data_IF_090453385710
#
_entry.id   IF_090453385710
#
_cell.length_a   1.000
_cell.length_b   1.000
_cell.length_c   1.000
_cell.angle_alpha   90.00
_cell.angle_beta   90.00
_cell.angle_gamma   90.00
#
_symmetry.space_group_name_H-M   'P 1'
#
loop_
_entity.id
_entity.type
_entity.pdbx_description
1 polymer ?
#
# COMPACT_ATOMS: atom_id res chain seq x y z
N UNK A 1 9.62 27.19 23.06
CA UNK A 1 9.25 27.84 22.27
C UNK A 1 8.56 26.88 21.28
N UNK A 2 7.46 27.41 20.46
CA UNK A 2 6.63 26.78 19.62
C UNK A 2 7.78 26.36 18.25
N UNK A 3 7.63 25.18 17.92
CA UNK A 3 8.06 24.68 16.77
C UNK A 3 7.74 25.62 15.34
N UNK A 4 6.43 25.98 15.39
CA UNK A 4 6.06 27.01 14.73
C UNK A 4 6.75 28.70 14.19
N UNK A 5 7.69 28.75 15.34
CA UNK A 5 8.36 29.53 15.68
C UNK A 5 9.90 29.57 15.03
N UNK A 6 10.23 28.99 14.22
CA UNK A 6 11.81 28.17 14.19
C UNK A 6 11.36 27.86 12.76
N UNK A 7 12.66 28.25 12.32
CA UNK A 7 13.07 27.43 10.65
C UNK A 7 13.95 26.89 10.63
N UNK A 8 13.64 25.91 10.08
CA UNK A 8 14.91 24.58 9.86
C UNK A 8 15.32 24.90 8.57
N UNK A 9 16.79 25.05 8.86
CA UNK A 9 17.13 25.11 7.31
C UNK A 9 18.24 23.62 7.11
N UNK A 10 17.33 22.82 6.06
CA UNK A 10 18.00 21.49 5.75
C UNK A 10 18.68 21.43 4.89
N UNK A 11 20.02 20.93 4.51
CA UNK A 11 21.12 20.62 3.56
C UNK A 11 20.88 19.46 2.65
N UNK A 12 20.67 19.43 1.18
CA UNK A 12 20.75 18.44 0.45
C UNK A 12 21.63 18.64 -0.53
N UNK A 13 21.95 17.37 -0.81
CA UNK A 13 23.24 17.73 -2.54
C UNK A 13 21.96 16.95 -3.56
N UNK A 14 21.77 17.81 -4.54
CA UNK A 14 20.84 17.80 -5.57
C UNK A 14 22.36 17.88 -6.92
N UNK A 15 21.88 16.66 -7.18
CA UNK A 15 23.30 16.84 -8.78
C UNK A 15 24.30 16.68 -8.22
N UNK A 16 24.82 16.29 -6.50
CA UNK A 16 25.95 16.50 -6.04
C UNK A 16 26.57 17.73 -5.58
N UNK A 17 25.55 18.78 -5.90
CA UNK A 17 26.01 20.21 -5.25
C UNK A 17 24.85 20.45 -3.98
N UNK A 18 25.69 21.35 -3.49
CA UNK A 18 24.67 21.21 -2.10
C UNK A 18 24.03 22.61 -2.27
N UNK A 19 22.70 22.24 -1.29
CA UNK A 19 21.52 23.73 -1.87
C UNK A 19 21.61 23.19 -0.24
N UNK A 20 20.25 24.81 0.42
CA UNK A 20 19.87 24.57 1.59
C UNK A 20 18.54 24.90 1.76
N UNK A 21 17.64 24.45 2.18
CA UNK A 21 15.75 24.43 1.99
C UNK A 21 15.47 24.83 3.70
N UNK A 22 14.56 25.60 3.42
CA UNK A 22 13.89 26.19 4.51
C UNK A 22 12.84 26.03 4.50
N UNK A 23 12.19 25.30 5.29
CA UNK A 23 10.82 24.90 6.03
C UNK A 23 10.59 25.49 7.55
N UNK A 24 9.30 25.39 7.92
CA UNK A 24 8.99 25.73 9.28
C UNK A 24 9.28 25.14 10.30
N UNK A 25 9.60 24.85 11.14
CA UNK A 25 9.80 23.90 12.56
C UNK A 25 9.34 22.61 12.49
N UNK A 26 7.89 22.38 12.43
CA UNK A 26 6.64 21.72 12.46
C UNK A 26 6.85 20.89 11.29
N UNK A 27 7.28 21.38 9.97
CA UNK A 27 7.02 20.88 8.85
C UNK A 27 7.99 19.82 8.40
N UNK A 28 7.93 19.35 7.77
CA UNK A 28 9.23 18.48 6.46
C UNK A 28 9.38 18.56 5.37
N UNK A 29 10.57 18.49 4.86
CA UNK A 29 11.01 18.73 3.59
C UNK A 29 10.27 17.87 2.36
N UNK A 30 9.93 18.19 1.16
CA UNK A 30 9.08 16.71 0.34
C UNK A 30 10.72 16.74 -0.60
N UNK A 31 11.19 16.08 -1.00
CA UNK A 31 12.71 15.50 -1.87
C UNK A 31 12.17 15.56 -3.25
N UNK A 32 11.05 14.67 -3.56
CA UNK A 32 9.96 15.13 -4.89
C UNK A 32 9.75 16.91 -5.52
N UNK A 33 8.96 17.13 -4.56
CA UNK A 33 8.64 18.57 -4.82
C UNK A 33 10.36 19.15 -5.23
N UNK A 34 11.45 19.27 -4.06
CA UNK A 34 12.47 20.04 -4.14
C UNK A 34 13.36 19.69 -5.76
N UNK A 35 13.44 17.55 -6.24
CA UNK A 35 13.61 17.63 -7.02
C UNK A 35 13.10 18.03 -8.48
N UNK A 36 11.61 17.92 -8.52
CA UNK A 36 10.96 18.86 -9.59
C UNK A 36 11.00 20.51 -9.72
N UNK A 37 11.04 21.32 -8.91
CA UNK A 37 11.64 22.48 -9.01
C UNK A 37 12.93 22.46 -9.55
N UNK A 38 14.00 21.74 -9.22
CA UNK A 38 15.50 22.02 -9.44
C UNK A 38 15.40 21.10 -11.01
N UNK A 39 14.73 20.45 -11.46
CA UNK A 39 14.80 19.77 -12.23
C UNK A 39 15.39 18.49 -12.43
N UNK A 40 16.11 18.24 -11.09
CA UNK A 40 16.85 17.40 -10.67
C UNK A 40 17.22 15.73 -11.39
N UNK A 41 18.21 15.27 -11.80
CA UNK A 41 18.12 13.62 -11.52
C UNK A 41 18.14 13.20 -9.82
N UNK A 42 19.09 13.65 -8.87
CA UNK A 42 19.20 12.98 -7.84
C UNK A 42 19.19 14.20 -6.98
N UNK A 43 18.69 13.74 -5.42
CA UNK A 43 18.25 14.66 -4.23
C UNK A 43 18.61 13.87 -3.02
N UNK A 44 19.60 14.01 -2.42
CA UNK A 44 19.86 13.58 -1.39
C UNK A 44 20.34 14.14 0.05
N UNK A 45 19.83 13.77 1.53
CA UNK A 45 20.43 14.99 2.46
C UNK A 45 21.74 14.46 2.41
N UNK A 46 22.32 15.96 2.90
CA UNK A 46 23.18 16.06 3.12
C UNK A 46 24.19 15.49 4.46
N UNK A 47 25.32 14.76 4.38
CA UNK A 47 25.83 13.89 5.37
C UNK A 47 26.11 14.75 6.44
N UNK A 48 26.55 14.49 7.45
CA UNK A 48 27.11 15.79 8.81
C UNK A 48 28.46 16.63 8.49
N UNK A 49 29.20 15.60 7.81
CA UNK A 49 30.79 16.57 7.71
C UNK A 49 30.84 17.26 6.24
N UNK A 50 29.57 17.07 5.13
CA UNK A 50 29.07 17.97 4.49
C UNK A 50 28.35 19.29 5.30
N UNK A 51 27.45 19.07 5.75
CA UNK A 51 26.87 20.15 6.57
C UNK A 51 27.87 21.27 7.34
N UNK A 52 29.01 20.58 7.96
CA UNK A 52 29.85 21.44 8.85
C UNK A 52 30.63 21.99 8.20
N UNK A 53 31.23 21.37 6.59
CA UNK A 53 31.71 21.85 6.00
C UNK A 53 30.96 23.29 5.17
N UNK A 54 29.70 23.17 5.34
CA UNK A 54 29.11 24.36 4.79
C UNK A 54 28.97 25.21 5.50
N UNK A 55 28.69 25.01 6.82
CA UNK A 55 27.85 25.56 8.00
C UNK A 55 28.75 26.22 8.95
N UNK A 56 30.01 25.18 8.88
CA UNK A 56 30.77 25.51 10.35
C UNK A 56 30.56 25.24 11.62
N UNK A 57 29.15 24.46 11.30
CA UNK A 57 28.59 24.31 12.64
C UNK A 57 28.52 22.67 12.53
N UNK A 58 27.77 21.77 13.90
CA UNK A 58 27.56 20.30 13.70
C UNK A 58 26.06 20.59 12.76
N UNK A 59 25.05 19.39 12.95
CA UNK A 59 23.82 18.88 12.46
C UNK A 59 23.43 19.56 13.18
N UNK A 60 21.80 20.59 13.02
CA UNK A 60 21.26 20.81 14.48
C UNK A 60 21.01 22.48 14.33
N UNK A 61 22.57 22.89 14.14
CA UNK A 61 22.46 24.25 14.29
C UNK A 61 23.06 24.99 12.78
N UNK A 62 22.33 24.58 11.72
CA UNK A 62 22.60 25.15 10.45
C UNK A 62 21.36 26.33 10.58
N UNK A 63 21.85 27.29 9.54
CA UNK A 63 20.71 28.63 9.54
C UNK A 63 21.18 29.18 7.90
N UNK A 64 19.76 30.07 7.85
CA UNK A 64 20.09 30.52 5.68
C UNK A 64 20.85 31.87 6.21
N UNK A 65 21.45 32.22 7.48
CA UNK A 65 21.98 33.92 7.28
C UNK A 65 23.74 33.44 7.25
N UNK A 66 23.94 34.16 6.04
CA UNK A 66 25.63 34.14 5.53
C UNK A 66 26.04 32.49 5.00
N UNK A 67 24.74 31.97 4.43
CA UNK A 67 25.33 31.23 3.25
C UNK A 67 25.94 31.35 2.36
N UNK A 68 26.54 30.54 1.64
CA UNK A 68 26.92 31.02 0.23
C UNK A 68 26.57 29.70 -0.88
N UNK A 69 25.31 29.13 -0.31
CA UNK A 69 25.18 27.98 -1.48
C UNK A 69 23.49 28.46 -1.68
N UNK A 70 23.18 28.10 -2.90
CA UNK A 70 21.38 28.55 -3.08
C UNK A 70 21.09 28.03 -2.01
N UNK A 71 19.73 28.92 -1.63
CA UNK A 71 18.72 28.64 -0.69
C UNK A 71 17.15 28.57 -0.92
N UNK A 72 16.70 27.38 -1.05
CA UNK A 72 15.30 27.45 -1.61
C UNK A 72 14.27 27.76 -0.26
N UNK A 73 12.85 28.70 0.06
CA UNK A 73 12.38 28.69 1.22
C UNK A 73 10.82 28.21 1.01
N UNK A 74 10.37 27.32 1.70
CA UNK A 74 8.96 26.92 1.29
C UNK A 74 7.85 28.36 1.12
N UNK A 75 6.96 28.45 0.78
CA UNK A 75 6.38 29.32 0.47
C UNK A 75 5.62 29.85 1.50
N UNK A 76 5.16 29.36 2.48
CA UNK A 76 4.32 29.32 3.53
C UNK A 76 5.39 30.41 4.66
N UNK A 77 6.96 30.51 4.89
CA UNK A 77 7.17 31.27 4.98
C UNK A 77 7.67 32.46 4.52
N UNK A 78 6.56 32.95 3.35
CA UNK A 78 6.86 34.32 2.57
C UNK A 78 6.27 35.38 3.38
N UNK A 79 6.38 36.01 4.06
CA UNK A 79 6.06 37.33 4.34
C UNK A 79 5.66 37.01 5.89
N UNK A 80 6.16 36.31 6.33
CA UNK A 80 6.54 36.64 8.06
C UNK A 80 7.79 36.71 8.51
N UNK A 81 7.87 37.14 9.79
CA UNK A 81 8.97 37.56 10.63
C UNK A 81 9.01 37.11 12.12
N UNK A 82 10.28 37.29 12.52
CA UNK A 82 10.83 36.74 14.15
C UNK A 82 10.78 35.54 14.28
N UNK A 83 11.35 34.77 13.52
CA UNK A 83 11.74 33.44 13.48
C UNK A 83 13.34 33.41 14.51
N UNK A 84 13.27 32.22 14.85
CA UNK A 84 14.82 31.58 15.21
C UNK A 84 15.05 30.53 14.39
N UNK A 85 16.34 30.70 13.90
CA UNK A 85 17.08 29.72 13.18
C UNK A 85 18.51 29.40 13.43
N UNK A 86 19.19 28.57 13.08
CA UNK A 86 20.65 28.15 13.63
C UNK A 86 21.38 29.23 13.26
N UNK A 87 22.36 29.64 14.23
CA UNK A 87 23.28 30.43 13.71
C UNK A 87 24.59 30.33 12.93
N UNK A 88 25.03 29.17 12.69
CA UNK A 88 25.46 28.26 12.28
C UNK A 88 27.05 28.52 12.89
N UNK A 89 26.79 28.05 14.24
CA UNK A 89 27.58 28.17 15.26
C UNK A 89 27.04 26.82 15.90
N UNK A 90 27.91 26.30 16.96
CA UNK A 90 27.67 25.14 17.70
C UNK A 90 26.95 25.67 18.73
N UNK A 91 25.99 25.06 19.49
CA UNK A 91 25.08 25.31 20.71
C UNK A 91 24.23 26.92 20.20
N UNK A 92 23.74 27.32 19.16
CA UNK A 92 23.65 28.80 19.12
C UNK A 92 22.43 28.37 17.86
N UNK A 93 21.75 30.20 18.16
CA UNK A 93 20.96 30.65 17.49
C UNK A 93 20.63 31.59 17.38
N UNK A 94 19.67 31.78 15.94
CA UNK A 94 19.40 33.71 16.09
C UNK A 94 17.99 33.59 16.34
N UNK A 95 17.46 34.67 16.91
CA UNK A 95 16.12 34.73 17.01
C UNK A 95 15.90 36.06 16.20
N UNK A 96 14.91 37.04 16.09
CA UNK A 96 14.08 37.72 15.18
C UNK A 96 14.98 38.03 14.23
N UNK A 97 14.84 37.02 13.32
CA UNK A 97 15.40 36.73 11.62
C UNK A 97 14.05 37.02 11.18
N UNK A 98 14.12 37.90 10.10
CA UNK A 98 13.51 38.60 9.05
C UNK A 98 13.90 37.56 7.74
N UNK A 99 13.48 36.54 7.49
CA UNK A 99 14.28 35.85 5.98
C UNK A 99 14.23 36.40 4.36
N UNK A 100 13.70 37.80 4.56
CA UNK A 100 13.94 38.64 3.75
C UNK A 100 14.94 39.58 3.64
N UNK A 101 15.39 40.04 4.92
CA UNK A 101 16.36 40.79 5.67
C UNK A 101 17.66 40.54 5.86
N UNK A 102 17.83 39.05 6.34
CA UNK A 102 18.96 38.42 7.17
C UNK A 102 19.28 36.91 5.97
N UNK A 103 18.64 37.16 5.04
CA UNK A 103 18.66 35.75 4.52
C UNK A 103 18.74 36.19 2.65
N UNK A 104 19.67 35.36 2.22
CA UNK A 104 19.65 35.46 0.05
C UNK A 104 19.02 33.64 0.02
N UNK A 105 17.51 34.44 -0.10
CA UNK A 105 16.90 33.41 -0.55
C UNK A 105 16.99 33.26 -2.27
N UNK A 106 16.94 32.25 -3.07
CA UNK A 106 17.28 31.71 -4.58
C UNK A 106 15.73 32.22 -5.12
N UNK A 107 14.60 31.31 -4.43
CA UNK A 107 13.70 31.27 -4.73
C UNK A 107 12.49 30.43 -3.45
N UNK A 108 11.52 31.06 -3.62
CA UNK A 108 10.07 30.47 -2.96
C UNK A 108 9.18 29.80 -3.65
N UNK A 109 9.23 28.79 -3.18
CA UNK A 109 8.35 27.48 -3.66
C UNK A 109 7.53 26.58 -2.88
N UNK A 110 6.67 25.89 -3.21
CA UNK A 110 6.16 25.07 -2.24
C UNK A 110 6.53 23.56 -2.38
N UNK A 111 7.22 23.72 -1.05
CA UNK A 111 9.02 22.17 -0.45
C UNK A 111 8.51 21.80 0.25
N UNK A 112 7.28 22.08 1.24
CA UNK A 112 6.97 21.00 2.38
C UNK A 112 6.01 19.71 2.12
N UNK A 113 6.24 19.10 2.68
CA UNK A 113 5.30 17.76 3.05
C UNK A 113 3.66 18.19 3.89
N UNK A 114 2.55 17.67 2.85
CA UNK A 114 1.49 18.20 3.71
C UNK A 114 1.21 16.98 4.86
N UNK A 115 0.45 18.21 5.63
CA UNK A 115 -0.18 17.45 6.90
C UNK A 115 -1.75 17.23 7.27
N UNK A 116 -2.02 16.95 8.91
CA UNK A 116 -3.28 16.52 8.88
C UNK A 116 -3.95 17.66 9.18
N UNK A 117 -3.19 18.50 9.61
CA UNK A 117 -3.29 20.08 10.21
C UNK A 117 -3.61 21.05 8.67
N UNK A 118 -3.52 20.83 7.95
CA UNK A 118 -3.73 21.42 6.32
C UNK A 118 -4.76 21.64 6.16
N UNK A 119 -4.98 22.45 4.94
CA UNK A 119 -6.96 22.12 4.41
C UNK A 119 -6.65 21.89 2.54
N UNK A 120 -7.30 21.30 1.98
CA UNK A 120 -7.50 21.42 1.07
C UNK A 120 -7.60 22.81 0.15
N UNK A 121 -6.91 23.28 -0.72
CA UNK A 121 -6.16 24.53 -1.14
C UNK A 121 -7.28 24.77 -2.47
N UNK A 122 -8.20 23.64 -2.61
CA UNK A 122 -9.20 24.13 -3.46
C UNK A 122 -10.75 24.79 -2.72
N UNK A 123 -10.97 23.59 -1.96
CA UNK A 123 -12.20 23.57 -1.15
C UNK A 123 -12.04 24.19 0.39
N UNK A 124 -11.11 24.36 0.77
CA UNK A 124 -11.03 24.53 2.68
C UNK A 124 -11.26 23.30 3.15
N UNK A 125 -11.45 22.18 3.16
CA UNK A 125 -12.16 20.59 3.84
C UNK A 125 -10.94 20.32 4.52
N UNK A 126 -11.40 19.73 5.19
CA UNK A 126 -10.17 18.86 6.42
C UNK A 126 -9.44 17.42 4.93
N UNK A 127 -8.06 17.68 5.34
CA UNK A 127 -7.40 16.26 5.04
C UNK A 127 -6.92 15.41 5.77
N UNK A 128 -7.24 14.16 5.15
CA UNK A 128 -6.59 12.93 5.56
C UNK A 128 -5.31 11.86 5.13
N UNK A 129 -4.95 11.80 5.87
CA UNK A 129 -3.39 10.37 5.16
C UNK A 129 -4.07 9.59 5.38
N UNK A 130 -3.85 8.66 4.44
CA UNK A 130 -3.72 7.08 4.34
C UNK A 130 -2.89 6.46 4.17
N UNK A 131 -2.71 5.05 4.24
CA UNK A 131 -1.66 4.32 3.71
C UNK A 131 -2.54 3.71 3.13
N UNK A 132 -2.25 3.19 1.44
CA UNK A 132 -2.40 2.00 0.68
C UNK A 132 -1.13 1.48 0.28
N UNK A 133 -1.92 0.44 -0.32
CA UNK A 133 -1.11 -0.71 -1.07
C UNK A 133 -1.77 -0.45 -2.84
N UNK A 134 -0.49 0.16 -3.54
CA UNK A 134 -0.44 0.11 -5.29
C UNK A 134 -0.75 -1.05 -5.81
N UNK A 135 -1.78 -1.37 -6.48
CA UNK A 135 -1.97 -2.40 -6.67
C UNK A 135 -1.74 -2.03 -8.43
N UNK A 136 -1.82 -1.05 -8.81
CA UNK A 136 -2.18 -0.23 -10.05
C UNK A 136 -2.05 0.94 -10.17
N UNK A 137 -1.30 1.56 -11.68
CA UNK A 137 -1.14 2.39 -12.03
C UNK A 137 -1.42 2.76 -12.95
N UNK A 138 -1.68 4.27 -13.17
CA UNK A 138 -1.97 4.59 -14.73
C UNK A 138 -0.98 5.75 -14.77
N UNK A 139 -0.42 5.60 -16.35
CA UNK A 139 0.82 6.27 -16.22
C UNK A 139 0.40 7.52 -17.47
N UNK A 140 0.81 8.63 -17.80
CA UNK A 140 0.46 9.46 -18.67
C UNK A 140 2.09 9.70 -18.97
N UNK A 141 2.21 8.98 -20.56
CA UNK A 141 3.93 9.15 -20.74
C UNK A 141 3.58 9.95 -21.92
N UNK A 142 2.54 10.78 -22.43
CA UNK A 142 2.45 12.20 -23.51
C UNK A 142 3.29 11.41 -25.15
N UNK A 143 4.37 12.17 -25.39
CA UNK A 143 4.88 12.15 -26.32
C UNK A 143 6.31 11.74 -25.83
N UNK A 144 6.74 11.24 -24.64
CA UNK A 144 8.37 10.51 -24.60
C UNK A 144 8.56 9.89 -25.65
N UNK A 145 7.68 8.57 -25.62
CA UNK A 145 8.51 7.46 -26.48
C UNK A 145 8.06 7.65 -28.05
N UNK A 146 6.49 8.18 -27.91
CA UNK A 146 6.18 8.64 -29.49
C UNK A 146 7.25 9.52 -30.33
N UNK A 147 7.48 10.54 -29.83
CA UNK A 147 8.24 11.46 -30.53
C UNK A 147 9.80 10.51 -30.75
N UNK A 148 10.45 9.58 -29.98
CA UNK A 148 11.35 8.96 -30.06
C UNK A 148 11.41 7.77 -30.81
N UNK A 149 10.18 7.55 -30.81
CA UNK A 149 10.38 6.19 -32.03
C UNK A 149 9.95 6.57 -33.54
N UNK A 150 9.31 8.17 -33.32
CA UNK A 150 8.58 8.26 -34.84
C UNK A 150 7.46 7.98 -35.19
N UNK A 151 6.74 7.39 -33.80
CA UNK A 151 4.93 7.07 -33.92
C UNK A 151 3.82 7.66 -34.23
N UNK A 152 3.62 7.79 -35.33
CA UNK A 152 2.66 8.73 -35.67
C UNK A 152 1.33 8.01 -36.04
N UNK A 153 0.25 9.18 -36.54
CA UNK A 153 -1.07 8.52 -37.40
C UNK A 153 -1.12 10.18 -38.11
N UNK A 154 -1.87 9.76 -39.29
CA UNK A 154 -2.59 10.81 -40.23
C UNK A 154 -3.65 11.35 -39.46
N UNK A 155 -3.95 12.20 -39.38
CA UNK A 155 -5.71 12.53 -38.78
C UNK A 155 -6.20 13.04 -40.05
N UNK A 156 -7.69 12.99 -39.63
CA UNK A 156 -9.08 13.17 -40.78
C UNK A 156 -8.27 14.39 -42.20
N UNK A 157 -7.56 15.07 -41.78
CA UNK A 157 -7.26 16.26 -42.55
C UNK A 157 -5.88 15.65 -43.44
N UNK A 158 -5.64 14.31 -43.14
CA UNK A 158 -4.39 13.93 -43.94
C UNK A 158 -3.03 14.26 -43.22
N UNK A 159 -2.86 15.12 -41.67
CA UNK A 159 -1.69 15.71 -41.44
C UNK A 159 -1.50 14.87 -40.66
N UNK A 160 0.07 14.72 -40.14
CA UNK A 160 0.31 13.57 -39.57
C UNK A 160 0.87 13.99 -38.18
N UNK A 161 0.33 13.70 -36.99
CA UNK A 161 0.29 13.99 -35.37
C UNK A 161 1.72 13.06 -34.89
N UNK A 162 2.41 13.07 -33.99
CA UNK A 162 2.60 12.47 -33.01
C UNK A 162 1.70 11.65 -32.02
N UNK A 163 1.37 10.37 -31.83
CA UNK A 163 0.46 9.68 -31.05
C UNK A 163 0.98 10.38 -29.33
N UNK A 164 0.10 10.79 -28.62
CA UNK A 164 -0.17 10.75 -27.61
C UNK A 164 -0.24 9.39 -26.57
N UNK A 165 0.40 9.29 -25.67
CA UNK A 165 0.85 7.83 -25.10
C UNK A 165 0.32 7.72 -23.43
N UNK A 166 -0.71 6.45 -23.21
CA UNK A 166 -1.31 5.92 -21.63
C UNK A 166 -0.26 4.81 -21.97
N UNK A 167 -0.02 4.32 -20.05
CA UNK A 167 -0.26 2.70 -19.83
C UNK A 167 -0.67 3.01 -18.53
N UNK A 168 -1.57 1.64 -18.52
CA UNK A 168 -2.07 1.29 -17.23
C UNK A 168 -1.70 -0.23 -16.95
N UNK A 169 -1.03 -0.60 -15.81
CA UNK A 169 -0.39 -1.13 -15.08
C UNK A 169 -1.48 -1.56 -14.09
N UNK A 170 -1.79 -3.06 -13.86
CA UNK A 170 -1.45 -3.72 -12.66
C UNK A 170 -1.25 -5.08 -12.35
N UNK A 171 -0.44 -4.62 -10.85
CA UNK A 171 0.08 -5.84 -10.37
C UNK A 171 -0.47 -6.67 -10.06
N UNK A 172 -0.79 -7.81 -10.96
CA UNK A 172 -1.33 -9.12 -10.40
C UNK A 172 -0.99 -10.01 -8.84
N UNK A 173 0.08 -10.26 -8.90
CA UNK A 173 1.05 -10.72 -7.72
C UNK A 173 0.70 -10.01 -6.36
N UNK A 174 0.66 -8.58 -6.54
CA UNK A 174 0.72 -7.76 -5.80
C UNK A 174 -0.91 -7.10 -5.28
N UNK A 175 -1.71 -7.61 -6.02
CA UNK A 175 -3.25 -7.64 -5.66
C UNK A 175 -3.47 -8.98 -4.44
N UNK A 176 -3.09 -10.05 -5.21
CA UNK A 176 -3.05 -11.50 -4.26
C UNK A 176 -2.46 -10.97 -3.16
N UNK A 177 -1.18 -10.29 -2.99
CA UNK A 177 -0.23 -10.38 -1.37
C UNK A 177 -1.15 -8.90 -0.89
N UNK A 178 -1.84 -7.85 -1.22
CA UNK A 178 -2.74 -7.00 -0.92
C UNK A 178 -3.82 -8.23 0.00
N UNK A 179 -4.66 -8.99 -0.89
CA UNK A 179 -5.76 -9.00 -0.34
C UNK A 179 -5.26 -9.85 0.66
N UNK A 180 -4.15 -10.75 0.88
CA UNK A 180 -3.87 -11.60 2.17
C UNK A 180 -3.25 -10.65 2.87
N UNK A 181 -2.92 -9.56 2.61
CA UNK A 181 -2.50 -8.36 4.02
C UNK A 181 -3.73 -7.90 4.79
N UNK A 182 -4.75 -7.81 3.74
CA UNK A 182 -5.92 -6.95 4.53
C UNK A 182 -7.27 -7.92 4.77
N UNK A 183 -6.81 -9.75 4.42
CA UNK A 183 -8.09 -9.99 4.83
C UNK A 183 -7.03 -11.67 5.38
N UNK A 184 -6.93 -11.48 6.78
CA UNK A 184 -6.12 -12.68 7.21
C UNK A 184 -6.45 -12.42 9.32
N UNK A 185 -6.33 -13.20 10.27
CA UNK A 185 -6.63 -13.63 11.59
C UNK A 185 -5.51 -14.34 12.49
N UNK A 186 -4.97 -14.42 13.36
CA UNK A 186 -4.30 -14.90 14.53
C UNK A 186 -4.64 -16.59 13.49
N UNK A 187 -5.05 -16.95 13.17
CA UNK A 187 -5.32 -18.74 12.41
C UNK A 187 -4.78 -18.83 11.18
N UNK A 188 -4.46 -17.76 10.41
CA UNK A 188 -4.10 -17.90 8.75
C UNK A 188 -4.70 -16.47 7.91
N UNK A 189 -4.62 -17.15 6.58
CA UNK A 189 -5.53 -16.15 5.86
C UNK A 189 -6.93 -16.33 5.52
N UNK A 190 -7.45 -15.67 5.14
CA UNK A 190 -9.36 -15.24 4.95
C UNK A 190 -9.17 -14.97 3.77
N UNK A 191 -9.09 -15.93 2.81
CA UNK A 191 -9.36 -15.37 1.10
C UNK A 191 -10.70 -14.94 1.00
N UNK A 192 -10.48 -14.13 -0.09
CA UNK A 192 -12.20 -13.62 -0.49
C UNK A 192 -11.96 -14.57 -1.10
N UNK A 193 -13.46 -15.11 -2.14
CA UNK A 193 -13.93 -16.13 -2.70
C UNK A 193 -13.68 -15.96 -3.90
N UNK A 194 -13.36 -14.65 -4.61
CA UNK A 194 -12.98 -14.16 -6.34
C UNK A 194 -11.11 -14.31 -6.49
N UNK A 195 -10.54 -14.58 -4.95
CA UNK A 195 -9.15 -14.79 -4.71
C UNK A 195 -8.70 -15.51 -4.47
N UNK A 196 -9.55 -16.92 -4.03
CA UNK A 196 -9.15 -18.25 -3.31
C UNK A 196 -8.08 -19.03 -4.22
N UNK A 197 -7.56 -19.70 -4.04
CA UNK A 197 -7.03 -20.60 -4.92
C UNK A 197 -7.54 -21.76 -5.12
N UNK A 198 -8.36 -22.14 -4.35
CA UNK A 198 -9.39 -22.98 -4.25
C UNK A 198 -11.15 -22.54 -3.79
N UNK A 199 -11.75 -23.33 -4.13
CA UNK A 199 -13.34 -22.47 -3.52
C UNK A 199 -13.79 -23.29 -2.41
N UNK A 200 -13.14 -24.84 -2.14
CA UNK A 200 -13.22 -25.52 -1.02
C UNK A 200 -12.58 -26.69 -1.00
N UNK A 201 -11.98 -26.65 0.41
CA UNK A 201 -11.33 -27.22 0.91
C UNK A 201 -12.11 -28.96 1.63
N UNK A 202 -11.60 -30.36 0.97
CA UNK A 202 -12.18 -31.62 1.96
C UNK A 202 -11.25 -32.21 2.85
N UNK A 203 -11.28 -32.23 3.92
CA UNK A 203 -11.00 -32.75 5.07
C UNK A 203 -10.92 -34.15 4.87
N UNK A 204 -10.86 -35.04 4.97
CA UNK A 204 -10.56 -36.77 4.75
C UNK A 204 -10.03 -36.83 6.41
N UNK A 205 -10.38 -37.02 7.89
CA UNK A 205 -9.98 -37.08 8.95
C UNK A 205 -10.12 -38.64 9.28
N UNK A 206 -10.01 -39.67 8.27
CA UNK A 206 -9.75 -40.89 8.43
C UNK A 206 -9.74 -41.62 7.30
N UNK A 207 -8.53 -41.38 6.39
CA UNK A 207 -7.84 -42.04 5.25
C UNK A 207 -7.83 -43.54 5.26
N UNK A 208 -7.73 -44.08 6.70
CA UNK A 208 -7.56 -45.56 6.81
C UNK A 208 -9.21 -46.26 6.55
N UNK A 209 -10.09 -45.59 7.07
CA UNK A 209 -11.18 -46.41 6.65
C UNK A 209 -11.88 -45.94 5.26
N UNK A 210 -11.92 -47.56 4.88
CA UNK A 210 -12.95 -47.39 3.76
C UNK A 210 -13.51 -46.66 3.54
N UNK A 211 -14.99 -47.05 4.35
CA UNK A 211 -16.09 -46.05 4.14
C UNK A 211 -15.66 -44.52 4.37
N UNK A 212 -15.09 -44.17 4.92
CA UNK A 212 -14.98 -42.27 5.16
C UNK A 212 -14.51 -41.87 3.80
N UNK A 213 -13.42 -42.92 3.15
CA UNK A 213 -12.59 -43.00 2.13
C UNK A 213 -13.40 -42.80 0.48
N UNK A 214 -13.86 -43.78 0.26
CA UNK A 214 -15.47 -43.70 -0.48
C UNK A 214 -15.92 -43.04 -0.44
N UNK A 215 -16.52 -42.60 0.90
CA UNK A 215 -17.41 -41.10 0.42
C UNK A 215 -17.05 -39.64 0.76
N UNK A 216 -15.34 -39.29 0.83
CA UNK A 216 -14.57 -38.34 0.38
C UNK A 216 -14.53 -38.28 -1.18
N UNK A 217 -14.21 -39.56 -1.33
CA UNK A 217 -13.96 -39.59 -2.99
C UNK A 217 -15.01 -39.19 -3.78
N UNK A 218 -16.34 -39.64 -3.17
CA UNK A 218 -17.87 -39.42 -3.99
C UNK A 218 -17.69 -37.83 -3.98
N UNK A 219 -17.83 -37.69 -2.41
CA UNK A 219 -18.28 -35.50 -2.58
C UNK A 219 -16.80 -35.32 -3.39
N UNK A 220 -15.81 -35.24 -3.60
CA UNK A 220 -14.63 -35.04 -4.17
C UNK A 220 -15.18 -35.10 -6.14
N UNK A 221 -15.05 -36.12 -6.44
CA UNK A 221 -15.71 -36.12 -7.97
C UNK A 221 -17.14 -35.21 -8.25
N UNK A 222 -18.02 -35.18 -7.35
CA UNK A 222 -19.32 -34.40 -7.09
C UNK A 222 -18.97 -32.98 -7.35
N UNK A 223 -17.63 -32.78 -6.42
CA UNK A 223 -18.03 -31.23 -6.26
C UNK A 223 -17.25 -30.95 -7.43
N UNK A 224 -16.45 -31.45 -8.16
CA UNK A 224 -15.49 -31.24 -9.49
C UNK A 224 -16.47 -31.21 -10.59
N UNK A 225 -17.53 -32.04 -10.85
CA UNK A 225 -18.20 -32.55 -11.50
C UNK A 225 -19.32 -30.94 -11.62
N UNK A 226 -19.58 -30.18 -10.78
CA UNK A 226 -20.47 -28.97 -10.39
C UNK A 226 -19.43 -27.78 -10.82
N UNK A 227 -18.20 -28.30 -11.12
CA UNK A 227 -17.45 -26.59 -11.42
C UNK A 227 -16.66 -26.55 -10.22
N UNK A 228 -16.86 -26.63 -9.09
CA UNK A 228 -16.21 -26.52 -7.80
C UNK A 228 -14.50 -26.70 -7.90
N UNK A 229 -13.87 -25.66 -7.76
CA UNK A 229 -12.44 -25.75 -7.31
C UNK A 229 -12.67 -26.83 -6.13
N UNK A 230 -11.59 -27.61 -6.00
CA UNK A 230 -12.05 -28.30 -4.53
C UNK A 230 -10.32 -28.69 -4.15
N UNK A 231 -9.65 -28.37 -3.41
CA UNK A 231 -8.60 -29.36 -2.67
C UNK A 231 -8.89 -30.22 -1.32
N UNK A 232 -8.46 -31.11 -1.57
CA UNK A 232 -8.77 -33.11 -0.93
C UNK A 232 -7.38 -33.04 0.12
N UNK A 233 -7.11 -33.08 1.48
CA UNK A 233 -6.84 -33.23 2.42
C UNK A 233 -6.86 -34.34 2.56
N UNK A 234 -6.14 -35.96 2.00
CA UNK A 234 -6.28 -37.51 1.92
C UNK A 234 -5.09 -37.52 3.20
N UNK A 235 -4.67 -36.63 3.34
CA UNK A 235 -2.84 -37.15 4.11
C UNK A 235 -3.52 -37.90 5.44
N UNK A 236 -2.28 -38.95 6.05
CA UNK A 236 -2.34 -39.15 7.22
C UNK A 236 -2.21 -38.86 8.04
N UNK A 237 -2.63 -37.94 8.60
CA UNK A 237 -1.95 -37.07 9.85
C UNK A 237 -3.24 -36.34 10.46
N UNK A 238 -3.28 -36.08 12.39
CA UNK A 238 -3.90 -35.92 13.26
C UNK A 238 -4.98 -34.93 12.81
N UNK A 239 -6.17 -34.87 12.94
CA UNK A 239 -7.69 -34.11 12.90
C UNK A 239 -7.06 -32.30 13.23
N UNK A 240 -6.45 -32.48 13.98
CA UNK A 240 -6.02 -30.86 14.56
C UNK A 240 -5.13 -30.04 13.97
N UNK A 241 -4.09 -31.23 12.89
CA UNK A 241 -2.97 -30.57 12.05
C UNK A 241 -3.98 -30.29 11.07
N UNK A 242 -4.87 -31.07 10.67
CA UNK A 242 -5.26 -30.87 9.10
C UNK A 242 -6.29 -29.53 8.92
N UNK A 243 -6.98 -29.23 10.65
CA UNK A 243 -8.23 -28.06 10.72
C UNK A 243 -6.96 -26.70 10.45
N UNK A 244 -5.55 -26.96 11.35
CA UNK A 244 -4.85 -25.86 11.47
C UNK A 244 -4.34 -25.45 9.73
N UNK A 245 -4.26 -26.70 9.26
CA UNK A 245 -3.45 -25.85 7.54
C UNK A 245 -4.98 -25.56 6.71
N UNK A 246 -6.07 -25.93 7.39
CA UNK A 246 -6.84 -25.47 6.63
C UNK A 246 -7.60 -23.92 6.73
N UNK A 247 -7.68 -23.63 8.07
CA UNK A 247 -7.46 -22.57 8.59
C UNK A 247 -6.06 -21.67 7.82
N UNK A 248 -4.58 -22.10 8.32
CA UNK A 248 -3.34 -21.26 7.50
C UNK A 248 -3.87 -20.76 6.39
N UNK A 249 -4.23 -22.11 4.95
CA UNK A 249 -4.47 -21.97 3.75
C UNK A 249 -5.48 -20.75 3.35
N UNK A 250 -6.37 -20.70 4.29
CA UNK A 250 -7.44 -19.63 4.31
C UNK A 250 -8.47 -19.50 3.04
N UNK A 251 -8.76 -21.10 2.75
CA UNK A 251 -9.74 -21.68 1.70
C UNK A 251 -10.89 -21.38 2.07
N UNK A 252 -12.39 -20.41 1.43
CA UNK A 252 -13.25 -19.79 1.77
C UNK A 252 -14.25 -20.81 2.52
N UNK A 253 -14.33 -22.67 1.85
CA UNK A 253 -15.17 -22.57 2.47
C UNK A 253 -14.33 -24.50 2.58
N UNK A 254 -14.88 -25.03 3.54
CA UNK A 254 -14.04 -26.07 4.79
C UNK A 254 -15.26 -27.27 4.66
N UNK A 255 -15.06 -28.38 4.10
CA UNK A 255 -15.74 -29.30 4.26
C UNK A 255 -15.16 -30.58 5.14
N UNK A 256 -15.64 -30.97 5.72
CA UNK A 256 -14.97 -32.45 6.79
C UNK A 256 -15.68 -33.59 7.29
N UNK A 257 -14.85 -34.33 6.84
CA UNK A 257 -15.80 -36.13 6.79
C UNK A 257 -14.83 -36.64 7.34
N UNK A 258 -15.58 -37.43 8.11
CA UNK A 258 -15.36 -38.46 9.56
C UNK A 258 -15.93 -39.44 9.56
N UNK A 259 -15.78 -40.61 10.45
CA UNK A 259 -16.72 -41.76 10.50
C UNK A 259 -17.53 -41.42 11.95
N UNK A 260 -17.64 -40.40 12.44
CA UNK A 260 -18.50 -40.04 13.47
C UNK A 260 -20.15 -39.32 12.54
N UNK A 261 -19.28 -38.45 11.82
CA UNK A 261 -20.71 -37.20 11.06
C UNK A 261 -21.07 -38.41 9.85
N UNK A 262 -20.64 -39.34 9.39
CA UNK A 262 -21.30 -40.17 8.44
C UNK A 262 -21.85 -41.12 9.26
N UNK A 263 -21.96 -41.70 10.05
CA UNK A 263 -23.23 -42.48 10.99
C UNK A 263 -24.35 -41.63 11.39
N UNK A 264 -23.61 -40.38 11.24
CA UNK A 264 -25.38 -39.57 11.22
C UNK A 264 -26.00 -38.84 10.53
N UNK A 265 -25.39 -39.52 8.56
CA UNK A 265 -25.56 -38.99 7.66
C UNK A 265 -25.63 -37.32 7.21
N UNK A 266 -24.20 -36.88 8.14
CA UNK A 266 -23.57 -35.75 7.72
C UNK A 266 -22.71 -35.30 7.68
N UNK A 267 -21.96 -34.16 6.93
CA UNK A 267 -20.79 -33.88 6.66
C UNK A 267 -21.01 -32.57 7.21
N UNK A 268 -19.43 -31.84 8.01
CA UNK A 268 -19.57 -30.89 8.72
C UNK A 268 -18.93 -29.89 7.76
N UNK A 269 -19.41 -28.67 7.75
CA UNK A 269 -19.03 -27.55 6.89
C UNK A 269 -18.51 -26.38 7.85
N UNK A 270 -17.44 -25.36 7.34
CA UNK A 270 -17.38 -23.78 8.59
C UNK A 270 -16.64 -23.40 7.22
N UNK A 271 -17.72 -22.26 7.28
CA UNK A 271 -17.00 -21.15 6.48
C UNK A 271 -15.83 -20.30 7.37
N UNK A 272 -15.29 -20.56 6.49
CA UNK A 272 -13.51 -19.67 7.08
C UNK A 272 -13.51 -18.42 7.49
N UNK A 273 -14.21 -17.55 6.86
CA UNK A 273 -14.34 -16.32 7.68
C UNK A 273 -15.03 -15.91 8.98
N UNK A 274 -16.60 -16.35 8.76
CA UNK A 274 -17.28 -16.27 9.54
C UNK A 274 -16.87 -17.16 11.31
N UNK A 275 -16.33 -17.98 10.67
CA UNK A 275 -16.31 -19.14 12.01
C UNK A 275 -16.99 -20.13 12.24
N UNK A 276 -18.71 -20.08 11.59
CA UNK A 276 -19.28 -19.96 11.39
C UNK A 276 -19.76 -22.20 10.77
N UNK A 277 -20.27 -22.74 11.61
CA UNK A 277 -20.07 -24.66 11.58
C UNK A 277 -21.41 -24.91 11.42
N UNK A 278 -21.79 -25.78 10.36
CA UNK A 278 -22.65 -26.30 9.71
C UNK A 278 -22.56 -27.86 9.33
N UNK A 279 -23.68 -28.58 9.17
CA UNK A 279 -24.53 -30.16 9.27
C UNK A 279 -24.88 -29.74 7.67
N UNK A 280 -24.66 -30.52 6.83
CA UNK A 280 -24.92 -30.97 5.12
C UNK A 280 -25.09 -32.29 5.37
N UNK A 281 -26.64 -32.57 4.70
CA UNK A 281 -26.61 -33.86 5.00
C UNK A 281 -26.07 -34.97 3.74
N UNK A 282 -25.60 -35.88 3.90
CA UNK A 282 -24.43 -36.55 3.37
C UNK A 282 -25.04 -37.89 1.53
N UNK A 283 -26.72 -37.84 1.87
CA UNK A 283 -27.52 -38.04 0.65
C UNK A 283 -27.74 -36.89 -0.14
N UNK A 284 -27.86 -35.67 0.71
CA UNK A 284 -28.14 -34.64 -0.21
C UNK A 284 -27.28 -33.34 -0.50
N UNK A 285 -25.96 -34.07 -0.65
CA UNK A 285 -25.15 -33.13 -0.60
C UNK A 285 -24.75 -32.20 -1.67
N UNK A 286 -24.95 -32.42 -3.10
CA UNK A 286 -24.51 -31.28 -3.82
C UNK A 286 -26.00 -29.89 -4.11
N UNK A 287 -27.18 -30.55 -3.49
CA UNK A 287 -28.20 -29.43 -3.18
C UNK A 287 -27.57 -28.46 -1.97
N UNK A 288 -27.31 -29.51 -0.77
CA UNK A 288 -26.81 -28.39 0.68
C UNK A 288 -25.97 -27.79 0.45
N UNK A 289 -24.85 -28.11 -0.11
CA UNK A 289 -23.33 -27.58 -1.28
C UNK A 289 -23.74 -26.33 -1.67
N UNK A 290 -24.84 -26.58 -2.58
CA UNK A 290 -24.83 -25.26 -3.52
C UNK A 290 -25.51 -24.14 -2.95
N UNK A 291 -26.25 -24.31 -1.88
CA UNK A 291 -27.57 -23.42 -0.93
C UNK A 291 -26.71 -22.78 0.13
N UNK A 292 -25.90 -24.03 0.70
CA UNK A 292 -24.63 -23.60 1.72
C UNK A 292 -23.14 -22.21 0.89
N UNK A 293 -23.12 -22.93 0.31
CA UNK A 293 -21.83 -21.54 -0.91
C UNK A 293 -22.63 -20.38 -1.42
N UNK A 294 -23.86 -20.41 -1.52
CA UNK A 294 -24.81 -19.44 -1.89
C UNK A 294 -24.60 -18.21 -0.79
N UNK A 295 -24.75 -18.58 -0.06
CA UNK A 295 -24.94 -17.97 1.93
C UNK A 295 -23.05 -17.51 2.19
N UNK A 296 -22.29 -18.10 1.76
CA UNK A 296 -20.90 -17.67 2.23
C UNK A 296 -20.59 -16.57 0.82
N UNK A 297 -20.79 -17.05 0.03
CA UNK A 297 -20.25 -15.68 -1.04
C UNK A 297 -20.87 -14.56 -1.04
N UNK A 298 -22.47 -14.40 -0.75
CA UNK A 298 -23.38 -13.31 -0.81
C UNK A 298 -23.25 -12.89 1.11
N UNK A 299 -22.60 -13.45 2.51
CA UNK A 299 -22.12 -12.93 3.38
C UNK A 299 -20.46 -11.76 2.65
N UNK A 300 -19.85 -12.36 1.73
CA UNK A 300 -18.74 -11.77 1.41
C UNK A 300 -19.47 -10.54 0.65
N UNK A 301 -20.32 -10.64 -0.28
CA UNK A 301 -20.33 -9.21 -1.41
C UNK A 301 -21.25 -8.61 -0.32
N UNK A 302 -22.06 -8.43 0.90
CA UNK A 302 -22.67 -7.59 1.92
C UNK A 302 -21.30 -6.69 2.60
N UNK A 303 -20.53 -7.10 2.52
CA UNK A 303 -19.25 -6.33 3.50
C UNK A 303 -18.08 -5.34 2.35
N UNK A 304 -18.66 -5.37 0.89
CA UNK A 304 -18.56 -4.32 0.28
C UNK A 304 -19.04 -3.47 -0.14
N UNK A 305 -19.96 -3.52 0.13
CA UNK A 305 -21.11 -1.97 -0.21
C UNK A 305 -21.10 -1.37 1.02
#
# INVERSE_FOLDING_TARGET
MPASSVVKTMLFKVDGKPVAVLVRGDREVNDIKLKNLLNAQDVVMADAATVQQITKAPVGFAGPVGLEIPVYADAELQGATDYVVGANAGDAHLVHVDLKRDATVTAWADLRAITPEDTCPRCGGRIELTRGIEVGHVFMLGRKYSDAMHAAFLDENGKEQIMIMGCYGIGVSRVAAAAIEQNNDEHGIVFPPPLAPYDCILLNLDPRNEEVNAKVEQIYAMLKDMGVDVLMDDRDERPGVKFKDADLLGIPMQLVVGGKGLAKGIVECKDRRSGEKGELPADAMAEAFSAWAAKVREGWAQQQA
#
